data_IF_277503371836
#
_entry.id   IF_277503371836
#
_cell.length_a   1.000
_cell.length_b   1.000
_cell.length_c   1.000
_cell.angle_alpha   90.00
_cell.angle_beta   90.00
_cell.angle_gamma   90.00
#
_symmetry.space_group_name_H-M   'P 1'
#
loop_
_entity.id
_entity.type
_entity.pdbx_description
1 polymer ?
#
# COMPACT_ATOMS: atom_id res chain seq x y z
N UNK A 1 42.55 0.74 -24.80
CA UNK A 1 42.16 0.55 -23.23
C UNK A 1 40.78 -0.25 -22.93
N UNK A 2 40.70 -1.45 -23.40
CA UNK A 2 39.58 -1.67 -23.35
C UNK A 2 39.16 -2.11 -20.96
N UNK A 3 38.02 -1.82 -21.09
CA UNK A 3 37.44 -2.05 -19.96
C UNK A 3 37.00 -3.63 -20.02
N UNK A 4 37.47 -3.80 -18.71
CA UNK A 4 37.36 -5.72 -18.07
C UNK A 4 36.20 -6.14 -17.80
N UNK A 5 36.13 -7.27 -18.25
CA UNK A 5 34.78 -7.73 -18.41
C UNK A 5 33.89 -7.63 -16.73
N UNK A 6 34.60 -7.37 -15.69
CA UNK A 6 33.63 -6.77 -14.58
C UNK A 6 33.52 -5.22 -14.32
N UNK A 7 34.28 -4.53 -15.08
CA UNK A 7 33.79 -2.89 -14.96
C UNK A 7 32.58 -3.19 -15.73
N UNK A 8 32.61 -3.65 -16.79
CA UNK A 8 31.36 -3.97 -17.99
C UNK A 8 29.94 -4.42 -17.55
N UNK A 9 30.64 -5.31 -16.06
CA UNK A 9 28.92 -5.93 -15.79
C UNK A 9 28.65 -4.58 -14.57
N UNK A 10 29.62 -4.16 -13.97
CA UNK A 10 29.31 -3.45 -12.85
C UNK A 10 28.73 -1.60 -13.58
N UNK A 11 28.59 -1.25 -14.44
CA UNK A 11 28.35 -0.44 -15.47
C UNK A 11 27.27 -0.45 -15.88
N UNK A 12 27.10 -1.88 -16.39
CA UNK A 12 25.61 -2.15 -17.03
C UNK A 12 24.70 -2.78 -16.06
N UNK A 13 25.00 -3.31 -14.90
CA UNK A 13 23.90 -3.38 -13.46
C UNK A 13 23.82 -1.94 -12.93
N UNK A 14 24.34 -0.52 -12.68
CA UNK A 14 24.24 0.54 -12.50
C UNK A 14 23.73 1.09 -13.25
N UNK A 15 23.47 0.81 -14.89
CA UNK A 15 22.23 1.51 -15.72
C UNK A 15 21.01 0.84 -15.59
N UNK A 16 20.74 -0.54 -15.31
CA UNK A 16 19.87 -0.80 -15.42
C UNK A 16 19.00 -1.00 -14.01
N UNK A 17 19.57 -0.29 -12.92
CA UNK A 17 18.89 -0.06 -11.95
C UNK A 17 18.53 1.74 -11.78
N UNK A 18 19.28 2.12 -12.47
CA UNK A 18 18.64 3.83 -13.17
C UNK A 18 17.76 3.60 -14.00
N UNK A 19 17.74 2.75 -14.80
CA UNK A 19 16.70 2.94 -15.68
C UNK A 19 14.96 2.29 -15.38
N UNK A 20 15.14 1.54 -14.17
CA UNK A 20 14.30 0.94 -13.69
C UNK A 20 13.85 1.67 -12.56
N UNK A 21 14.46 2.54 -11.84
CA UNK A 21 13.80 3.80 -10.93
C UNK A 21 13.19 5.38 -11.63
N UNK A 22 13.03 5.00 -13.36
CA UNK A 22 12.30 6.00 -13.93
C UNK A 22 11.45 5.39 -14.10
N UNK A 23 10.54 4.29 -13.88
CA UNK A 23 9.24 3.84 -13.87
C UNK A 23 8.90 3.81 -15.48
N UNK A 24 9.15 2.93 -16.29
CA UNK A 24 8.32 2.65 -17.43
C UNK A 24 8.49 1.69 -17.76
N UNK A 25 7.20 0.91 -17.46
CA UNK A 25 6.52 -0.29 -17.87
C UNK A 25 6.41 -0.32 -18.70
N UNK A 26 7.39 -0.38 -20.34
CA UNK A 26 6.10 -0.17 -21.58
C UNK A 26 6.84 -2.13 -22.32
N UNK A 27 6.15 -2.23 -22.69
CA UNK A 27 6.50 -3.59 -23.17
C UNK A 27 7.17 -3.27 -24.36
N UNK A 28 7.20 -2.21 -24.95
CA UNK A 28 8.30 -1.98 -26.01
C UNK A 28 9.95 -2.07 -25.89
N UNK A 29 10.02 -1.49 -24.86
CA UNK A 29 11.19 -1.24 -24.30
C UNK A 29 12.03 -2.63 -23.48
N UNK A 30 10.70 -3.31 -22.92
CA UNK A 30 11.46 -4.89 -22.70
C UNK A 30 11.87 -6.00 -24.14
N UNK A 31 11.08 -5.42 -24.80
CA UNK A 31 11.87 -6.06 -26.45
C UNK A 31 13.08 -5.76 -26.71
N UNK A 32 13.34 -4.09 -26.78
CA UNK A 32 14.50 -3.98 -27.14
C UNK A 32 15.52 -4.01 -26.20
N UNK A 33 14.93 -4.55 -25.31
CA UNK A 33 16.26 -5.14 -23.99
C UNK A 33 16.61 -6.35 -24.64
N UNK A 34 15.83 -7.05 -24.37
CA UNK A 34 15.94 -8.48 -24.78
C UNK A 34 16.76 -8.87 -26.12
N UNK A 35 16.44 -8.31 -27.24
CA UNK A 35 17.05 -8.30 -28.46
C UNK A 35 18.49 -7.43 -28.52
N UNK A 36 18.71 -7.02 -27.54
CA UNK A 36 20.30 -5.95 -27.04
C UNK A 36 20.79 -7.00 -25.98
N UNK A 37 20.35 -7.90 -25.73
CA UNK A 37 21.32 -9.15 -24.94
C UNK A 37 21.44 -10.19 -25.83
N UNK A 38 20.44 -10.22 -26.90
CA UNK A 38 20.67 -11.45 -27.68
C UNK A 38 22.10 -11.43 -28.56
N UNK A 39 21.77 -10.25 -28.95
CA UNK A 39 23.19 -9.28 -30.04
C UNK A 39 24.57 -9.37 -29.62
N UNK A 40 24.25 -9.12 -28.08
CA UNK A 40 25.71 -9.49 -27.23
C UNK A 40 25.98 -10.42 -27.00
N UNK A 41 25.35 -11.55 -26.71
CA UNK A 41 25.73 -12.83 -26.80
C UNK A 41 25.90 -13.41 -27.78
N UNK A 42 25.98 -13.30 -29.14
CA UNK A 42 26.45 -13.55 -30.53
C UNK A 42 27.50 -13.25 -30.79
N UNK A 43 28.31 -11.71 -30.18
CA UNK A 43 29.41 -11.30 -30.53
C UNK A 43 31.00 -11.67 -29.21
N UNK A 44 30.03 -12.41 -28.14
CA UNK A 44 30.80 -13.01 -27.18
C UNK A 44 32.28 -14.32 -27.84
N UNK A 45 32.98 -13.92 -28.20
CA UNK A 45 33.81 -15.03 -28.88
C UNK A 45 34.10 -16.55 -27.56
N UNK A 46 33.82 -17.62 -27.56
CA UNK A 46 34.25 -18.54 -27.09
C UNK A 46 35.02 -18.47 -26.17
N UNK A 47 35.61 -18.18 -24.67
CA UNK A 47 36.29 -18.31 -23.96
C UNK A 47 35.37 -19.79 -23.45
N UNK A 48 36.65 -20.67 -23.20
CA UNK A 48 36.40 -21.74 -22.08
C UNK A 48 35.49 -21.82 -20.52
N UNK A 49 34.60 -21.64 -20.61
CA UNK A 49 33.59 -21.92 -19.69
C UNK A 49 31.90 -22.17 -20.02
N UNK A 50 31.39 -23.45 -19.34
CA UNK A 50 29.89 -23.73 -19.03
C UNK A 50 29.45 -22.61 -18.70
N UNK A 51 28.70 -21.68 -18.81
CA UNK A 51 27.77 -20.37 -18.23
C UNK A 51 26.48 -21.68 -18.64
N UNK A 52 25.23 -21.72 -17.97
CA UNK A 52 23.85 -22.02 -18.38
C UNK A 52 23.37 -20.97 -17.58
N UNK A 53 22.37 -20.19 -18.84
CA UNK A 53 21.23 -18.92 -18.25
C UNK A 53 20.12 -19.64 -18.57
N UNK A 54 19.33 -19.33 -16.97
CA UNK A 54 18.19 -19.88 -16.84
C UNK A 54 17.12 -18.37 -16.53
N UNK A 55 16.28 -18.62 -17.73
CA UNK A 55 15.53 -17.10 -17.70
C UNK A 55 14.60 -17.61 -16.94
N UNK A 56 13.81 -16.92 -15.48
CA UNK A 56 12.85 -17.11 -15.38
C UNK A 56 12.14 -15.49 -15.72
N UNK A 57 10.30 -16.05 -15.90
CA UNK A 57 9.86 -14.91 -16.75
C UNK A 57 9.11 -13.91 -15.79
N UNK A 58 9.38 -13.80 -14.72
CA UNK A 58 8.99 -12.78 -13.75
C UNK A 58 9.64 -12.60 -12.57
N UNK A 59 10.98 -11.45 -12.95
CA UNK A 59 11.50 -11.36 -11.78
C UNK A 59 13.25 -11.74 -11.66
N UNK A 60 14.17 -11.55 -11.87
CA UNK A 60 16.07 -11.47 -11.88
C UNK A 60 16.33 -13.00 -12.30
N UNK A 61 17.51 -12.12 -12.92
CA UNK A 61 18.40 -12.80 -13.65
C UNK A 61 19.72 -13.86 -12.95
N UNK A 62 19.79 -14.95 -12.59
CA UNK A 62 20.69 -15.86 -12.04
C UNK A 62 21.29 -16.43 -12.26
N UNK A 63 22.65 -16.29 -12.62
CA UNK A 63 23.86 -16.74 -12.81
C UNK A 63 24.36 -18.03 -11.86
N UNK A 64 24.49 -18.99 -12.15
CA UNK A 64 24.68 -20.66 -11.04
C UNK A 64 25.89 -20.76 -11.83
N UNK A 65 26.82 -20.90 -11.19
CA UNK A 65 28.42 -21.73 -11.59
C UNK A 65 28.27 -22.90 -10.78
N UNK A 66 28.49 -23.94 -11.31
CA UNK A 66 28.75 -25.34 -11.37
C UNK A 66 29.55 -25.58 -11.59
N UNK A 67 30.24 -26.50 -10.39
CA UNK A 67 31.90 -26.69 -10.03
C UNK A 67 32.05 -27.95 -9.71
N UNK A 68 31.74 -29.19 -10.55
CA UNK A 68 32.27 -30.33 -10.25
C UNK A 68 31.44 -31.51 -11.51
N UNK A 69 32.09 -31.53 -12.41
CA UNK A 69 31.15 -32.97 -13.06
C UNK A 69 32.83 -33.25 -13.73
N UNK A 70 33.72 -34.25 -13.25
CA UNK A 70 34.54 -35.14 -13.85
C UNK A 70 34.62 -35.78 -15.00
N UNK A 71 35.57 -35.71 -15.83
CA UNK A 71 35.83 -36.06 -16.88
C UNK A 71 35.82 -37.82 -17.09
N UNK A 72 35.23 -38.06 -18.54
CA UNK A 72 35.38 -39.32 -19.13
C UNK A 72 35.73 -38.75 -20.87
N UNK A 73 36.35 -39.13 -21.22
CA UNK A 73 36.79 -38.99 -23.14
C UNK A 73 35.91 -39.90 -24.00
N UNK A 74 35.09 -39.71 -24.78
CA UNK A 74 34.64 -40.37 -26.10
C UNK A 74 35.09 -39.28 -27.43
N UNK A 75 35.28 -39.96 -28.24
CA UNK A 75 35.38 -39.89 -29.61
C UNK A 75 34.77 -39.19 -30.69
N UNK A 76 35.06 -38.61 -31.27
CA UNK A 76 34.79 -37.64 -32.39
C UNK A 76 33.24 -38.19 -32.95
N UNK A 77 32.55 -37.61 -33.41
CA UNK A 77 31.91 -37.05 -35.13
C UNK A 77 31.30 -35.77 -35.21
N UNK A 78 31.66 -35.29 -36.14
CA UNK A 78 31.71 -34.06 -37.14
C UNK A 78 30.69 -34.01 -37.80
N UNK A 79 29.43 -33.63 -37.39
CA UNK A 79 28.50 -33.19 -37.55
C UNK A 79 27.16 -32.60 -37.27
N UNK A 80 27.36 -31.53 -36.66
CA UNK A 80 26.13 -30.98 -35.49
C UNK A 80 26.36 -29.57 -35.41
N UNK A 81 26.97 -28.66 -36.03
CA UNK A 81 26.33 -26.79 -35.77
C UNK A 81 25.48 -26.79 -36.30
N UNK A 82 24.72 -27.07 -37.49
CA UNK A 82 23.62 -26.41 -37.99
C UNK A 82 22.02 -27.52 -37.44
N UNK A 83 22.29 -28.65 -37.04
CA UNK A 83 20.69 -28.71 -36.20
C UNK A 83 20.50 -28.69 -35.10
N UNK A 84 22.30 -28.02 -33.92
CA UNK A 84 21.65 -27.22 -32.68
C UNK A 84 21.09 -25.96 -32.91
N UNK A 85 21.49 -25.42 -33.98
CA UNK A 85 20.94 -23.59 -34.48
C UNK A 85 19.37 -23.73 -34.77
N UNK A 86 19.03 -24.41 -35.66
CA UNK A 86 17.68 -25.31 -35.48
C UNK A 86 16.26 -25.57 -35.05
N UNK A 87 17.23 -26.29 -33.95
CA UNK A 87 16.55 -26.53 -32.35
C UNK A 87 16.19 -25.45 -31.68
N UNK A 88 17.00 -24.71 -31.17
CA UNK A 88 17.52 -23.54 -30.41
C UNK A 88 16.54 -22.45 -30.76
N UNK A 89 16.27 -22.22 -32.64
CA UNK A 89 15.42 -21.26 -33.40
C UNK A 89 14.36 -21.83 -33.40
N UNK A 90 13.66 -23.36 -33.27
CA UNK A 90 12.32 -23.74 -33.05
C UNK A 90 11.69 -23.34 -31.98
N UNK A 91 12.64 -23.73 -30.90
CA UNK A 91 12.40 -23.74 -28.96
C UNK A 91 12.37 -21.94 -29.02
N UNK A 92 12.84 -21.03 -29.34
CA UNK A 92 12.31 -19.90 -29.30
C UNK A 92 11.07 -19.45 -30.08
N UNK A 93 10.88 -20.18 -30.95
CA UNK A 93 9.58 -19.68 -31.34
C UNK A 93 8.75 -20.24 -31.60
N UNK A 94 8.97 -21.76 -30.34
CA UNK A 94 7.94 -21.79 -29.88
C UNK A 94 7.43 -21.01 -28.46
N UNK A 95 8.24 -20.85 -27.86
CA UNK A 95 8.05 -19.62 -26.56
C UNK A 95 7.52 -18.75 -26.98
N UNK A 96 7.58 -17.69 -28.15
CA UNK A 96 7.27 -16.05 -28.54
C UNK A 96 5.54 -16.81 -28.70
N UNK A 97 5.60 -18.14 -29.35
CA UNK A 97 3.47 -18.54 -29.80
C UNK A 97 3.32 -18.82 -28.27
N UNK A 98 4.36 -19.27 -27.41
CA UNK A 98 2.80 -19.39 -25.95
C UNK A 98 2.80 -18.28 -25.11
N UNK A 99 3.55 -16.63 -25.67
CA UNK A 99 3.27 -15.58 -24.95
C UNK A 99 2.06 -15.18 -25.81
N UNK A 100 2.01 -15.18 -26.60
CA UNK A 100 0.66 -14.66 -27.34
C UNK A 100 -0.61 -15.79 -27.19
N UNK A 101 -0.45 -16.80 -26.12
CA UNK A 101 -1.66 -17.56 -25.45
C UNK A 101 -2.22 -17.06 -24.90
N UNK A 102 -2.04 -16.25 -23.99
CA UNK A 102 -2.27 -15.77 -22.39
C UNK A 102 -2.90 -14.46 -22.24
N UNK A 103 -2.63 -13.55 -23.71
CA UNK A 103 -3.47 -12.44 -23.83
C UNK A 103 -5.16 -12.10 -24.24
N UNK A 104 -5.60 -13.51 -24.72
CA UNK A 104 -7.02 -13.95 -25.11
C UNK A 104 -7.96 -13.45 -23.87
N UNK A 105 -7.97 -12.52 -23.30
CA UNK A 105 -9.41 -12.35 -22.24
C UNK A 105 -10.24 -11.66 -23.48
N UNK A 106 -11.69 -12.87 -23.07
CA UNK A 106 -12.35 -12.97 -24.49
C UNK A 106 -12.78 -11.51 -24.59
N UNK A 107 -11.88 -10.93 -26.09
CA UNK A 107 -12.35 -10.03 -26.63
C UNK A 107 -14.01 -9.90 -26.99
N UNK A 108 -15.25 -9.36 -26.56
CA UNK A 108 -16.00 -9.12 -27.02
C UNK A 108 -16.49 -8.88 -28.19
N UNK A 109 -16.91 -10.22 -28.87
CA UNK A 109 -17.32 -9.37 -30.70
C UNK A 109 -18.18 -8.53 -31.10
N UNK A 110 -18.06 -7.27 -30.05
CA UNK A 110 -18.76 -6.38 -30.16
C UNK A 110 -18.31 -5.01 -30.06
N UNK A 111 -18.11 -4.43 -31.32
CA UNK A 111 -17.13 -2.87 -30.99
C UNK A 111 -17.92 -2.00 -30.40
N UNK A 112 -16.50 -1.72 -29.19
CA UNK A 112 -16.64 -0.59 -28.76
C UNK A 112 -17.10 0.77 -29.05
N UNK A 113 -18.91 1.17 -28.79
CA UNK A 113 -19.94 2.08 -29.30
C UNK A 113 -20.00 2.50 -27.88
N UNK A 114 -20.70 4.07 -28.20
CA UNK A 114 -21.00 4.43 -27.15
C UNK A 114 -22.05 3.97 -26.91
N UNK A 115 -22.48 4.06 -25.53
CA UNK A 115 -24.46 3.61 -25.46
C UNK A 115 -24.76 4.24 -24.17
N UNK A 116 -25.78 4.27 -24.73
CA UNK A 116 -26.94 5.19 -23.31
C UNK A 116 -26.94 5.06 -22.00
N UNK A 117 -26.74 3.77 -21.68
CA UNK A 117 -26.22 3.60 -20.68
C UNK A 117 -25.09 3.54 -19.68
N UNK A 118 -24.03 4.80 -20.22
CA UNK A 118 -22.43 4.76 -19.82
C UNK A 118 -22.08 3.83 -19.10
N UNK A 119 -20.77 3.16 -18.61
CA UNK A 119 -20.15 2.71 -18.53
C UNK A 119 -19.85 3.14 -17.04
N UNK A 120 -19.86 3.04 -16.09
CA UNK A 120 -19.14 3.56 -14.38
C UNK A 120 -18.44 2.62 -13.40
N UNK A 121 -17.32 3.18 -12.40
CA UNK A 121 -16.55 2.66 -11.99
C UNK A 121 -16.63 3.37 -10.61
N UNK A 122 -16.47 2.77 -9.55
CA UNK A 122 -16.56 3.57 -8.15
C UNK A 122 -15.85 2.71 -7.36
N UNK A 123 -15.00 3.06 -6.69
CA UNK A 123 -14.15 2.38 -5.44
C UNK A 123 -14.01 3.02 -4.37
N UNK A 124 -13.77 1.94 -3.20
CA UNK A 124 -13.70 2.21 -1.57
C UNK A 124 -12.39 2.01 -1.08
N UNK A 125 -11.20 1.99 -0.85
CA UNK A 125 -10.48 1.64 0.42
C UNK A 125 -11.06 1.38 1.56
N UNK A 126 -10.99 0.39 2.38
CA UNK A 126 -11.29 0.28 4.27
C UNK A 126 -10.15 -0.50 4.06
N UNK A 127 -9.28 0.22 5.10
CA UNK A 127 -8.03 -0.86 5.81
C UNK A 127 -7.39 -0.89 4.66
N UNK A 128 -7.04 -1.85 3.95
CA UNK A 128 -6.12 -2.48 3.10
C UNK A 128 -6.67 -2.83 1.76
N UNK A 129 -8.31 -3.11 1.85
CA UNK A 129 -9.17 -3.51 1.16
C UNK A 129 -9.72 -2.81 0.15
N UNK A 130 -9.86 -3.31 -1.09
CA UNK A 130 -10.28 -2.75 -2.07
C UNK A 130 -11.99 -3.07 -2.62
N UNK A 131 -12.75 -2.00 -2.67
CA UNK A 131 -14.05 -2.48 -2.57
C UNK A 131 -14.60 -1.83 -4.18
N UNK A 132 -14.43 -2.69 -4.98
CA UNK A 132 -15.01 -1.65 -6.57
C UNK A 132 -16.30 -2.62 -7.23
N UNK A 133 -17.19 -1.58 -7.17
CA UNK A 133 -18.22 -1.76 -8.60
C UNK A 133 -18.72 -1.19 -9.86
N UNK A 134 -18.41 -1.84 -10.66
CA UNK A 134 -18.77 -1.46 -11.96
C UNK A 134 -19.91 -2.16 -12.61
N UNK A 135 -20.56 -1.25 -13.03
CA UNK A 135 -21.52 -0.97 -13.54
C UNK A 135 -22.18 -0.11 -14.79
N UNK A 136 -23.06 -0.40 -15.65
CA UNK A 136 -23.48 0.34 -16.33
C UNK A 136 -24.94 1.56 -15.91
N UNK A 137 -24.91 2.53 -16.12
CA UNK A 137 -25.84 3.60 -15.20
C UNK A 137 -27.42 4.04 -16.50
N UNK A 138 -28.47 3.26 -16.20
CA UNK A 138 -29.65 3.58 -17.12
C UNK A 138 -30.03 4.90 -16.54
N UNK A 139 -30.94 5.66 -17.60
CA UNK A 139 -31.39 6.89 -16.74
C UNK A 139 -32.70 6.59 -17.14
N UNK A 140 -33.47 6.86 -16.05
CA UNK A 140 -35.32 6.75 -15.90
C UNK A 140 -36.02 7.30 -16.80
N UNK A 141 -35.49 8.67 -17.53
CA UNK A 141 -35.86 9.42 -18.70
C UNK A 141 -37.95 9.13 -18.37
N UNK A 142 -38.33 9.48 -17.56
CA UNK A 142 -39.55 9.33 -16.80
C UNK A 142 -40.41 8.25 -16.55
N UNK A 143 -39.70 6.97 -17.46
CA UNK A 143 -40.08 5.81 -17.12
C UNK A 143 -40.55 5.39 -15.35
N UNK A 144 -41.27 4.56 -15.59
CA UNK A 144 -41.94 4.25 -14.47
C UNK A 144 -40.61 2.76 -13.98
N UNK A 145 -39.73 2.86 -13.18
CA UNK A 145 -39.42 2.17 -13.00
C UNK A 145 -39.14 0.76 -12.15
N UNK A 146 -39.45 1.19 -10.28
CA UNK A 146 -40.37 0.20 -9.55
C UNK A 146 -41.52 -0.71 -10.22
N UNK A 147 -41.57 -1.93 -10.46
CA UNK A 147 -42.57 -2.60 -10.89
C UNK A 147 -42.58 -2.74 -12.18
N UNK A 148 -42.52 -1.77 -12.91
CA UNK A 148 -41.97 -2.25 -14.29
C UNK A 148 -41.18 -2.48 -15.09
N UNK A 149 -39.90 -1.50 -15.19
CA UNK A 149 -38.71 -1.94 -15.85
C UNK A 149 -38.27 -2.80 -15.08
N UNK A 150 -37.65 -2.95 -13.76
CA UNK A 150 -37.23 -3.59 -12.62
C UNK A 150 -38.44 -4.13 -11.98
N UNK A 151 -39.29 -5.05 -12.21
CA UNK A 151 -40.46 -5.79 -11.82
C UNK A 151 -40.34 -6.23 -10.44
N UNK A 152 -41.41 -6.06 -9.43
CA UNK A 152 -41.02 -6.70 -7.84
C UNK A 152 -40.76 -7.98 -8.31
N UNK A 153 -40.32 -9.08 -7.12
CA UNK A 153 -39.87 -10.41 -6.59
C UNK A 153 -39.50 -10.83 -8.24
N UNK A 154 -38.67 -10.02 -9.09
CA UNK A 154 -37.53 -10.74 -10.04
C UNK A 154 -36.43 -10.63 -9.74
N UNK A 155 -35.49 -11.06 -10.58
CA UNK A 155 -34.18 -11.33 -10.40
C UNK A 155 -33.97 -10.01 -11.29
N UNK A 156 -33.20 -8.75 -10.60
CA UNK A 156 -32.54 -7.72 -11.68
C UNK A 156 -31.04 -7.48 -11.94
N UNK A 157 -30.27 -7.44 -12.84
CA UNK A 157 -29.10 -7.14 -12.93
C UNK A 157 -28.19 -6.13 -12.18
N UNK A 158 -29.23 -4.95 -11.65
CA UNK A 158 -28.88 -4.12 -10.48
C UNK A 158 -28.37 -2.68 -11.12
N UNK A 159 -28.52 -2.32 -12.62
CA UNK A 159 -27.54 -1.63 -13.75
C UNK A 159 -28.00 -2.02 -14.96
N UNK A 160 -27.79 -2.09 -16.52
CA UNK A 160 -27.93 -1.83 -17.54
C UNK A 160 -26.72 -2.69 -18.31
N UNK A 161 -26.91 -3.16 -19.71
CA UNK A 161 -25.95 -3.50 -20.10
C UNK A 161 -25.55 -5.09 -19.70
N UNK A 162 -24.07 -5.07 -19.86
CA UNK A 162 -23.58 -6.26 -18.76
C UNK A 162 -23.49 -6.76 -16.97
N UNK A 163 -23.23 -7.41 -17.09
CA UNK A 163 -23.72 -7.32 -15.24
C UNK A 163 -23.02 -6.29 -14.58
N UNK A 164 -23.49 -5.98 -13.86
CA UNK A 164 -22.77 -5.17 -12.66
C UNK A 164 -22.49 -6.33 -11.94
N UNK A 165 -20.95 -5.75 -11.45
CA UNK A 165 -20.44 -6.50 -10.37
C UNK A 165 -19.96 -5.81 -9.65
N UNK A 166 -19.40 -6.49 -8.40
CA UNK A 166 -18.69 -5.98 -7.23
C UNK A 166 -17.84 -7.15 -7.23
N UNK A 167 -16.04 -6.24 -6.94
CA UNK A 167 -15.13 -6.96 -6.36
C UNK A 167 -14.55 -6.61 -4.87
N UNK A 168 -14.13 -7.29 -4.54
CA UNK A 168 -13.92 -7.59 -3.11
C UNK A 168 -12.33 -8.37 -3.35
N UNK A 169 -11.00 -7.46 -2.62
CA UNK A 169 -9.64 -7.60 -2.74
C UNK A 169 -8.94 -8.86 -1.58
N UNK A 170 -10.35 -8.76 -0.60
CA UNK A 170 -9.99 -9.72 0.64
C UNK A 170 -11.14 -9.61 1.26
N UNK A 171 -11.76 -10.97 2.37
CA UNK A 171 -12.37 -11.59 2.62
C UNK A 171 -13.31 -10.18 3.18
N UNK A 172 -14.82 -10.02 3.55
CA UNK A 172 -15.99 -9.06 3.87
C UNK A 172 -16.98 -10.03 4.88
N UNK A 173 -17.72 -8.52 5.57
CA UNK A 173 -19.32 -9.24 6.09
C UNK A 173 -19.85 -8.37 5.47
N UNK A 174 -21.20 -8.89 4.55
CA UNK A 174 -22.30 -7.87 3.96
C UNK A 174 -23.37 -8.17 5.24
N UNK A 175 -24.00 -7.31 5.52
CA UNK A 175 -24.77 -7.24 6.37
C UNK A 175 -25.01 -8.31 7.85
N UNK A 176 -23.28 -8.54 7.91
CA UNK A 176 -23.08 -9.67 9.12
C UNK A 176 -22.64 -10.73 8.61
N UNK A 177 -22.83 -11.11 7.25
CA UNK A 177 -23.17 -12.40 6.83
C UNK A 177 -21.60 -12.31 6.29
N UNK A 178 -20.48 -13.24 6.58
CA UNK A 178 -19.41 -13.61 5.74
C UNK A 178 -19.24 -13.80 4.11
N UNK A 179 -18.42 -12.89 3.08
CA UNK A 179 -18.28 -13.17 1.71
C UNK A 179 -16.77 -13.63 1.74
N UNK A 180 -16.42 -14.30 0.72
CA UNK A 180 -14.78 -14.50 0.35
C UNK A 180 -14.34 -13.34 -0.75
N UNK A 181 -13.45 -13.16 -0.70
CA UNK A 181 -12.60 -11.97 -1.57
C UNK A 181 -13.03 -12.63 -2.90
N UNK A 182 -13.09 -11.48 -3.93
CA UNK A 182 -13.65 -12.47 -5.65
C UNK A 182 -13.95 -10.84 -6.04
N UNK A 183 -14.56 -11.46 -7.53
CA UNK A 183 -15.76 -10.33 -8.20
C UNK A 183 -17.00 -11.25 -8.26
N UNK A 184 -17.72 -10.56 -8.16
CA UNK A 184 -19.44 -10.99 -7.85
C UNK A 184 -20.40 -10.41 -9.03
N UNK A 185 -21.04 -11.10 -9.63
CA UNK A 185 -22.63 -10.29 -10.05
C UNK A 185 -23.11 -10.17 -9.33
N UNK A 186 -23.56 -8.76 -9.71
CA UNK A 186 -24.27 -7.79 -8.48
C UNK A 186 -25.58 -7.80 -9.23
N UNK A 187 -26.82 -8.70 -8.62
CA UNK A 187 -27.98 -8.86 -8.87
C UNK A 187 -28.82 -7.72 -7.60
N UNK A 188 -29.86 -7.50 -7.67
CA UNK A 188 -30.95 -7.46 -6.44
C UNK A 188 -32.84 -7.92 -7.52
N UNK A 189 -32.97 -8.38 -6.25
CA UNK A 189 -34.85 -8.77 -6.32
C UNK A 189 -35.19 -7.09 -5.22
N UNK A 190 -35.92 -6.46 -6.15
CA UNK A 190 -37.00 -4.93 -5.87
C UNK A 190 -38.39 -5.67 -4.95
N UNK A 191 -38.42 -5.56 -4.18
CA UNK A 191 -39.78 -5.43 -3.51
C UNK A 191 -40.42 -4.12 -3.00
N UNK A 192 -41.09 -4.11 -2.27
CA UNK A 192 -41.75 -2.89 -2.10
C UNK A 192 -41.17 -2.31 -0.55
N UNK A 193 -40.80 -2.89 0.29
CA UNK A 193 -40.73 -2.86 1.95
C UNK A 193 -39.54 -3.74 1.85
N UNK A 194 -38.86 -4.61 1.63
CA UNK A 194 -37.52 -4.96 1.13
C UNK A 194 -36.87 -6.14 0.09
N UNK A 195 -35.93 -5.52 -0.01
CA UNK A 195 -34.64 -5.85 -1.58
C UNK A 195 -34.12 -7.36 -0.77
N UNK A 196 -33.90 -7.76 -2.26
CA UNK A 196 -32.71 -8.66 -1.50
C UNK A 196 -31.50 -8.54 -2.47
N UNK A 197 -30.72 -8.18 -1.87
CA UNK A 197 -29.39 -7.86 -2.24
C UNK A 197 -28.29 -9.34 -3.11
N UNK A 198 -27.85 -9.51 -3.38
CA UNK A 198 -27.53 -10.92 -4.93
C UNK A 198 -25.62 -11.04 -4.98
N UNK A 199 -24.69 -11.51 -4.31
CA UNK A 199 -23.55 -12.11 -5.05
C UNK A 199 -23.49 -13.05 -5.90
N UNK A 200 -23.48 -13.08 -6.75
CA UNK A 200 -23.70 -14.47 -7.84
C UNK A 200 -21.86 -14.58 -8.32
N UNK A 201 -21.85 -15.64 -8.00
CA UNK A 201 -20.41 -16.53 -8.31
C UNK A 201 -20.33 -16.23 -10.00
N UNK A 202 -20.93 -15.91 -10.28
CA UNK A 202 -21.11 -15.97 -12.26
C UNK A 202 -21.18 -14.32 -12.35
N UNK A 203 -20.09 -13.81 -12.17
CA UNK A 203 -19.96 -12.55 -12.94
C UNK A 203 -19.86 -11.71 -14.34
N UNK A 204 -19.86 -12.92 -15.52
CA UNK A 204 -19.65 -12.70 -16.29
C UNK A 204 -20.65 -12.59 -17.55
N UNK A 205 -21.96 -12.65 -16.93
CA UNK A 205 -23.14 -12.65 -17.60
C UNK A 205 -23.64 -11.43 -18.20
N UNK A 206 -24.51 -11.69 -19.87
CA UNK A 206 -25.20 -10.47 -20.24
C UNK A 206 -26.62 -10.56 -19.48
N UNK A 207 -26.78 -9.05 -18.33
CA UNK A 207 -27.90 -9.03 -17.54
C UNK A 207 -28.36 -10.24 -16.57
N UNK A 208 -29.43 -10.70 -16.41
CA UNK A 208 -29.94 -11.47 -15.91
C UNK A 208 -30.62 -13.05 -16.36
N UNK A 209 -30.35 -12.80 -17.83
CA UNK A 209 -31.13 -13.96 -18.79
C UNK A 209 -30.80 -15.42 -18.29
N UNK A 210 -29.43 -15.52 -18.08
CA UNK A 210 -29.11 -17.11 -17.31
C UNK A 210 -28.77 -16.87 -16.18
N UNK A 211 -28.99 -16.16 -15.11
CA UNK A 211 -29.31 -15.93 -14.07
C UNK A 211 -30.02 -17.63 -13.19
N UNK A 212 -28.82 -17.94 -12.07
CA UNK A 212 -28.77 -19.32 -11.48
C UNK A 212 -28.90 -19.13 -9.98
N UNK A 213 -29.98 -19.29 -9.05
CA UNK A 213 -29.38 -19.14 -7.86
C UNK A 213 -28.63 -20.28 -7.01
N UNK A 214 -28.10 -20.90 -7.60
CA UNK A 214 -26.95 -21.88 -7.30
C UNK A 214 -25.88 -21.83 -7.44
N UNK A 215 -25.95 -20.47 -8.46
CA UNK A 215 -24.09 -19.90 -9.00
C UNK A 215 -24.17 -18.56 -7.11
N UNK A 216 -25.36 -18.78 -6.41
CA UNK A 216 -25.00 -17.40 -5.28
C UNK A 216 -24.14 -17.79 -4.31
N UNK A 217 -23.51 -16.56 -3.84
CA UNK A 217 -22.45 -16.72 -2.82
C UNK A 217 -22.86 -16.63 -1.59
N UNK A 218 -23.84 -15.38 -1.90
CA UNK A 218 -24.81 -14.97 -1.00
C UNK A 218 -25.69 -14.21 -1.19
N UNK A 219 -26.84 -14.13 -0.28
CA UNK A 219 -27.90 -13.31 -0.42
C UNK A 219 -28.50 -12.42 0.85
N UNK A 220 -28.33 -11.46 1.17
CA UNK A 220 -28.53 -10.16 2.10
C UNK A 220 -29.99 -9.55 1.68
N UNK A 221 -30.56 -9.91 2.99
CA UNK A 221 -32.03 -8.62 2.53
C UNK A 221 -31.76 -7.12 3.24
N UNK A 222 -32.12 -6.11 2.39
CA UNK A 222 -32.04 -5.21 2.85
C UNK A 222 -33.31 -4.16 2.84
N UNK A 223 -33.30 -3.25 3.72
CA UNK A 223 -34.73 -2.43 3.59
C UNK A 223 -34.14 -1.00 2.65
N UNK A 224 -35.39 -0.83 1.18
CA UNK A 224 -34.94 0.42 0.42
C UNK A 224 -35.64 1.84 1.49
N UNK A 225 -34.58 2.65 1.41
CA UNK A 225 -35.00 4.00 1.76
C UNK A 225 -35.30 4.84 0.17
N UNK A 226 -36.53 6.31 1.06
CA UNK A 226 -36.75 7.07 0.23
C UNK A 226 -35.85 7.92 0.02
N UNK A 227 -35.39 8.61 -1.21
CA UNK A 227 -34.41 8.96 -1.88
C UNK A 227 -34.64 10.62 -3.01
N UNK A 228 -33.87 11.44 -3.14
CA UNK A 228 -33.99 12.27 -4.05
C UNK A 228 -34.08 11.81 -4.99
N UNK A 229 -34.89 12.28 -6.31
CA UNK A 229 -34.96 11.87 -7.46
C UNK A 229 -33.47 11.49 -8.44
N UNK A 230 -33.14 10.65 -8.81
CA UNK A 230 -31.92 10.32 -9.37
C UNK A 230 -32.08 10.20 -11.00
N UNK A 231 -31.95 10.45 -11.95
CA UNK A 231 -32.53 10.59 -13.34
C UNK A 231 -31.55 8.99 -13.65
N UNK A 232 -30.09 9.27 -13.63
CA UNK A 232 -28.97 8.32 -14.20
C UNK A 232 -28.73 7.00 -12.49
N UNK A 233 -29.00 5.76 -12.55
CA UNK A 233 -28.73 4.94 -11.08
C UNK A 233 -27.06 5.13 -11.10
N UNK A 234 -26.70 5.31 -10.06
CA UNK A 234 -25.53 5.77 -9.58
C UNK A 234 -25.41 4.96 -8.69
N UNK A 235 -24.37 4.15 -7.96
CA UNK A 235 -23.58 2.96 -6.84
C UNK A 235 -22.62 4.32 -6.05
N UNK A 236 -23.20 4.49 -5.16
CA UNK A 236 -21.92 5.49 -3.94
C UNK A 236 -21.55 4.66 -2.65
N UNK A 237 -20.28 5.00 -1.88
CA UNK A 237 -19.75 4.79 -0.32
C UNK A 237 -20.82 5.82 0.27
N UNK A 238 -21.49 5.35 1.27
CA UNK A 238 -21.68 6.50 2.35
C UNK A 238 -20.93 6.23 4.12
N UNK A 239 -21.04 6.62 4.66
CA UNK A 239 -20.66 6.43 5.77
C UNK A 239 -19.30 5.54 6.07
N UNK A 240 -18.61 6.09 5.51
CA UNK A 240 -17.13 5.17 5.46
C UNK A 240 -16.22 5.47 6.66
N UNK A 241 -15.97 4.27 7.40
CA UNK A 241 -15.12 4.02 8.97
C UNK A 241 -14.23 3.60 8.15
N UNK A 242 -13.38 3.15 9.61
CA UNK A 242 -12.10 2.39 9.43
C UNK A 242 -12.04 1.16 9.37
N UNK A 243 -13.63 0.66 9.40
CA UNK A 243 -13.54 -0.70 9.40
C UNK A 243 -14.94 -1.14 8.35
N UNK A 244 -15.69 -0.53 8.10
CA UNK A 244 -17.07 -0.20 7.23
C UNK A 244 -17.27 0.85 6.33
N UNK A 245 -18.44 0.43 5.54
CA UNK A 245 -18.58 1.30 4.84
C UNK A 245 -20.39 0.47 4.28
N UNK A 246 -21.10 2.15 3.69
CA UNK A 246 -22.20 1.37 3.40
C UNK A 246 -21.89 1.69 1.80
N UNK A 247 -22.44 0.97 0.94
CA UNK A 247 -22.43 0.65 -0.76
C UNK A 247 -23.99 1.00 -0.70
N UNK A 248 -24.55 1.75 -1.66
CA UNK A 248 -26.22 2.23 -1.94
C UNK A 248 -26.02 2.37 -3.52
N UNK A 249 -26.80 1.26 -3.64
CA UNK A 249 -27.23 1.85 -5.23
C UNK A 249 -28.81 2.96 -5.32
N UNK A 250 -28.29 3.85 -5.75
CA UNK A 250 -29.38 4.92 -5.71
C UNK A 250 -29.93 5.16 -7.40
N UNK A 251 -31.53 5.02 -7.51
CA UNK A 251 -32.08 5.45 -9.23
C UNK A 251 -33.47 5.44 -8.86
N UNK A 252 -34.12 6.50 -9.60
CA UNK A 252 -35.23 7.41 -9.06
C UNK A 252 -35.78 7.78 -7.69
N UNK A 253 -36.45 7.78 -7.17
CA UNK A 253 -36.28 7.91 -5.78
C UNK A 253 -36.59 7.06 -4.71
N UNK A 254 -35.18 5.96 -5.15
CA UNK A 254 -34.68 5.26 -4.06
C UNK A 254 -33.39 4.55 -4.10
N UNK A 255 -32.86 4.17 -3.12
CA UNK A 255 -31.76 4.21 -2.68
C UNK A 255 -31.85 2.94 -1.68
N UNK A 256 -30.67 1.86 -1.99
CA UNK A 256 -30.73 0.87 -1.42
C UNK A 256 -29.46 0.41 -1.38
N UNK A 257 -29.11 0.69 0.41
CA UNK A 257 -28.33 0.56 1.13
C UNK A 257 -27.65 -0.92 1.50
N UNK A 258 -26.37 -1.48 1.47
CA UNK A 258 -26.01 -2.55 2.46
C UNK A 258 -24.67 -2.06 3.09
N UNK A 259 -24.18 -2.69 3.99
CA UNK A 259 -23.58 -2.41 4.82
C UNK A 259 -22.16 -3.96 4.47
N UNK A 260 -20.92 -2.97 4.56
CA UNK A 260 -19.49 -4.08 4.07
C UNK A 260 -18.99 -3.97 5.38
N UNK A 261 -18.39 -5.11 6.26
CA UNK A 261 -17.44 -4.47 6.99
C UNK A 261 -16.20 -5.41 6.87
N UNK A 262 -15.22 -4.94 7.67
CA UNK A 262 -13.78 -5.62 7.46
C UNK A 262 -13.05 -5.97 8.23
N UNK A 263 -12.42 -6.72 8.93
CA UNK A 263 -11.69 -7.51 10.09
C UNK A 263 -10.37 -6.69 9.59
N UNK A 264 -10.26 -5.41 9.40
CA UNK A 264 -8.80 -4.95 9.46
C UNK A 264 -7.60 -5.39 9.80
N UNK A 265 -7.69 -4.85 11.54
CA UNK A 265 -6.43 -6.04 11.80
C UNK A 265 -6.39 -7.02 11.69
N UNK A 266 -7.10 -8.27 11.20
CA UNK A 266 -6.88 -9.48 11.29
C UNK A 266 -6.07 -9.37 9.85
N UNK A 267 -6.70 -8.82 8.41
CA UNK A 267 -5.84 -8.99 7.14
C UNK A 267 -5.02 -7.95 7.55
N UNK A 268 -4.59 -6.72 8.11
CA UNK A 268 -3.37 -6.07 8.37
C UNK A 268 -2.16 -6.91 8.90
N UNK A 269 -2.27 -7.99 9.89
CA UNK A 269 -1.41 -8.63 10.13
C UNK A 269 -1.24 -9.51 9.86
N UNK A 270 -1.77 -10.42 8.97
CA UNK A 270 -1.50 -11.30 8.40
C UNK A 270 -0.70 -10.37 6.37
N UNK A 271 -1.04 -9.48 6.06
CA UNK A 271 -0.06 -8.95 5.36
C UNK A 271 1.64 -8.65 5.76
N UNK A 272 1.66 -8.03 7.22
CA UNK A 272 3.03 -8.08 7.74
C UNK A 272 3.07 -9.21 7.57
N UNK A 273 2.59 -10.10 8.09
CA UNK A 273 3.63 -11.70 8.30
C UNK A 273 4.03 -11.73 6.91
N UNK A 274 3.36 -11.75 5.48
CA UNK A 274 3.34 -11.76 4.23
C UNK A 274 4.64 -11.01 3.75
N UNK A 275 4.66 -9.70 4.33
CA UNK A 275 5.40 -8.76 3.83
C UNK A 275 6.84 -9.07 4.39
N UNK A 276 6.87 -9.45 5.57
CA UNK A 276 8.19 -9.29 6.51
C UNK A 276 9.06 -10.97 5.65
N UNK A 277 8.18 -11.79 5.31
CA UNK A 277 9.18 -13.09 4.81
C UNK A 277 9.72 -12.49 3.45
N UNK A 278 9.38 -11.23 2.65
CA UNK A 278 9.78 -10.65 1.71
C UNK A 278 11.11 -9.49 2.13
N UNK A 279 11.57 -8.51 1.15
CA UNK A 279 12.63 -7.91 1.17
C UNK A 279 12.51 -7.44 2.66
N UNK A 280 11.26 -6.79 3.04
CA UNK A 280 11.21 -5.70 4.26
C UNK A 280 12.21 -6.27 5.53
N UNK A 281 11.97 -8.21 5.47
CA UNK A 281 13.02 -8.60 6.73
C UNK A 281 14.28 -8.07 6.87
N UNK A 282 15.10 -7.40 5.77
CA UNK A 282 16.29 -6.82 5.99
C UNK A 282 16.37 -5.52 6.43
N UNK A 283 15.42 -4.85 6.85
CA UNK A 283 15.50 -3.41 6.80
C UNK A 283 14.95 -3.65 8.60
N UNK A 284 15.57 -2.42 9.39
CA UNK A 284 14.94 -1.70 10.50
C UNK A 284 13.56 -1.59 10.20
N UNK A 285 13.16 -0.88 9.65
CA UNK A 285 11.82 -0.33 9.12
C UNK A 285 10.73 -1.27 9.53
N UNK A 286 10.65 -2.38 7.98
CA UNK A 286 9.64 -3.10 8.28
C UNK A 286 9.76 -4.03 9.38
N UNK A 287 9.98 -3.99 10.67
CA UNK A 287 10.19 -4.56 11.83
C UNK A 287 9.48 -3.25 12.61
N UNK A 288 10.13 -2.48 12.91
CA UNK A 288 9.58 -1.09 13.35
C UNK A 288 8.07 -0.72 13.34
N UNK A 289 8.22 -0.76 11.64
CA UNK A 289 6.59 -0.67 11.38
C UNK A 289 5.50 -1.33 11.83
N UNK A 290 5.59 -2.77 11.89
CA UNK A 290 5.08 -3.73 12.16
C UNK A 290 4.67 -3.71 13.66
N UNK A 291 5.98 -3.58 14.76
CA UNK A 291 5.56 -3.38 15.65
C UNK A 291 4.77 -1.97 16.54
N UNK A 292 5.03 -1.08 16.03
CA UNK A 292 4.22 0.31 15.46
C UNK A 292 2.48 -0.09 15.48
N UNK A 293 2.50 -0.82 14.52
CA UNK A 293 1.06 -0.99 13.94
C UNK A 293 0.20 -1.99 15.53
N UNK A 294 1.00 -3.40 15.97
CA UNK A 294 0.69 -3.85 17.11
C UNK A 294 0.28 -2.97 18.60
N UNK A 295 0.96 -2.10 18.65
CA UNK A 295 1.43 -1.35 19.51
C UNK A 295 -0.03 -0.30 18.99
N UNK A 296 -0.13 0.53 18.63
CA UNK A 296 -1.10 1.59 17.94
C UNK A 296 -2.41 0.78 18.21
N UNK A 297 -2.77 -0.47 17.49
CA UNK A 297 -3.94 -1.07 17.75
C UNK A 297 -4.02 -2.12 19.13
N UNK A 298 -3.16 -1.95 19.97
CA UNK A 298 -3.15 -2.69 21.08
C UNK A 298 -3.34 -4.35 20.54
N UNK A 299 -2.72 -4.78 19.84
CA UNK A 299 -2.90 -6.52 19.56
C UNK A 299 -1.62 -6.46 19.71
N UNK A 300 -1.60 -8.20 20.08
CA UNK A 300 -0.16 -8.96 20.17
C UNK A 300 0.87 -8.00 20.81
N UNK A 301 0.54 -7.47 22.11
CA UNK A 301 2.67 -6.92 22.86
C UNK A 301 3.36 -7.47 22.75
N UNK A 302 3.50 -8.86 22.70
CA UNK A 302 4.57 -9.98 22.40
C UNK A 302 5.34 -9.95 21.27
N UNK A 303 4.31 -10.06 20.07
CA UNK A 303 4.37 -10.06 18.81
C UNK A 303 5.63 -8.48 18.83
N UNK A 304 4.28 -7.25 19.30
CA UNK A 304 5.21 -6.03 18.78
C UNK A 304 6.40 -6.14 19.06
N UNK A 305 6.77 -6.89 20.40
CA UNK A 305 8.53 -6.78 21.09
C UNK A 305 9.21 -7.07 20.63
N UNK A 306 8.91 -8.24 20.14
CA UNK A 306 10.00 -9.05 19.36
C UNK A 306 10.29 -8.99 17.67
N UNK A 307 9.12 -8.04 17.12
CA UNK A 307 9.51 -7.63 15.83
C UNK A 307 10.63 -6.36 16.08
N UNK A 308 9.81 -5.37 17.20
CA UNK A 308 10.77 -4.59 17.41
C UNK A 308 12.16 -4.56 18.31
N UNK A 309 12.54 -5.76 18.84
CA UNK A 309 13.47 -6.12 18.76
C UNK A 309 14.66 -6.85 17.83
N UNK A 310 13.68 -7.36 16.71
CA UNK A 310 14.61 -7.55 15.68
C UNK A 310 14.97 -6.41 14.31
N UNK A 311 13.90 -5.43 14.58
CA UNK A 311 14.05 -4.16 13.80
C UNK A 311 15.83 -3.44 14.67
N UNK A 312 15.56 -3.51 15.67
CA UNK A 312 17.37 -3.14 16.55
C UNK A 312 18.06 -3.93 15.99
N UNK A 313 18.21 -4.91 16.16
CA UNK A 313 18.70 -6.19 15.34
C UNK A 313 19.44 -5.47 14.29
N UNK A 314 18.68 -5.20 13.32
CA UNK A 314 19.07 -5.04 11.80
C UNK A 314 19.83 -3.93 12.12
N UNK A 315 18.90 -2.45 12.73
CA UNK A 315 19.86 -1.30 12.61
C UNK A 315 19.49 -0.95 14.24
N UNK A 316 20.28 -0.31 15.24
CA UNK A 316 19.89 0.30 16.43
C UNK A 316 19.55 1.53 15.89
N UNK A 317 18.37 2.28 16.10
CA UNK A 317 18.42 3.55 15.98
C UNK A 317 17.42 4.40 17.25
N UNK A 318 17.90 5.59 17.56
CA UNK A 318 16.60 6.33 18.14
C UNK A 318 15.03 6.18 18.43
N UNK A 319 14.80 5.77 16.86
CA UNK A 319 13.32 5.76 16.56
C UNK A 319 12.67 4.49 17.19
N UNK A 320 13.56 2.80 16.97
CA UNK A 320 12.81 1.72 16.87
C UNK A 320 13.80 1.17 18.53
N UNK A 321 14.31 2.36 19.64
CA UNK A 321 14.81 2.12 20.78
C UNK A 321 13.40 2.63 21.27
N UNK A 322 13.17 3.80 21.03
CA UNK A 322 12.16 4.45 21.38
C UNK A 322 10.80 3.72 21.32
N UNK A 323 10.35 3.32 20.38
CA UNK A 323 8.95 2.05 19.81
C UNK A 323 9.33 1.28 21.16
N UNK A 324 10.72 0.78 21.40
CA UNK A 324 10.28 -0.21 22.53
C UNK A 324 10.10 -0.11 23.91
N UNK A 325 10.49 1.46 24.45
CA UNK A 325 10.17 1.50 25.32
C UNK A 325 8.73 1.49 25.64
N UNK A 326 7.48 2.11 24.31
CA UNK A 326 6.37 2.42 24.22
C UNK A 326 5.52 0.91 24.13
N UNK A 327 6.01 0.14 23.82
CA UNK A 327 5.72 -1.10 23.52
C UNK A 327 5.69 -1.89 25.38
N UNK A 328 6.90 -1.62 26.13
CA UNK A 328 7.25 -2.21 26.81
C UNK A 328 6.10 -1.35 28.35
N UNK A 329 6.06 -0.48 28.09
CA UNK A 329 5.12 0.46 29.12
C UNK A 329 3.60 0.26 28.49
N UNK A 330 3.01 -0.21 27.64
CA UNK A 330 1.61 -0.75 27.23
C UNK A 330 1.98 -2.40 27.49
N UNK A 331 2.92 -2.72 27.82
CA UNK A 331 3.12 -4.25 28.93
C UNK A 331 2.56 -4.03 30.43
N UNK A 332 3.34 -2.78 30.93
CA UNK A 332 3.22 -2.56 32.12
C UNK A 332 4.59 -2.72 32.91
N UNK A 333 5.47 -3.40 32.15
CA UNK A 333 7.23 -3.77 32.03
C UNK A 333 7.47 -1.81 32.59
N UNK A 334 7.04 -1.63 33.36
CA UNK A 334 7.59 0.32 33.70
C UNK A 334 9.36 0.22 33.50
N UNK A 335 10.15 -0.39 34.32
CA UNK A 335 11.21 -0.52 35.15
C UNK A 335 12.15 -1.13 33.27
N UNK A 336 11.70 -1.77 32.39
CA UNK A 336 12.70 -2.04 31.38
C UNK A 336 11.91 -1.11 30.28
N UNK A 337 10.86 -0.15 30.54
CA UNK A 337 10.68 0.62 29.59
C UNK A 337 11.60 2.09 29.45
N UNK A 338 12.01 2.18 30.91
CA UNK A 338 12.66 3.31 31.40
C UNK A 338 14.09 3.22 30.53
N UNK A 339 14.27 2.25 31.12
CA UNK A 339 15.79 1.51 30.26
C UNK A 339 15.73 2.02 29.15
N UNK A 340 14.84 1.54 28.72
CA UNK A 340 14.84 1.42 26.90
C UNK A 340 14.57 3.23 26.43
N UNK A 341 14.12 3.69 26.96
CA UNK A 341 13.69 4.94 27.05
C UNK A 341 14.84 6.01 26.93
N UNK A 342 15.71 5.82 28.31
CA UNK A 342 17.18 6.37 28.64
C UNK A 342 18.12 6.15 27.41
N UNK A 343 17.99 4.87 27.10
CA UNK A 343 19.23 5.01 25.78
C UNK A 343 18.57 5.32 24.84
N UNK A 344 17.72 5.31 24.29
CA UNK A 344 16.74 6.15 23.22
C UNK A 344 17.73 7.79 23.06
N UNK A 345 17.18 8.24 24.56
CA UNK A 345 17.49 9.30 24.37
C UNK A 345 18.70 10.05 24.65
N UNK A 346 19.53 8.64 25.11
CA UNK A 346 21.35 8.99 24.55
C UNK A 346 21.79 8.90 23.54
N UNK A 347 21.07 8.38 22.62
CA UNK A 347 21.05 8.54 20.96
C UNK A 347 20.83 9.34 20.04
N UNK A 348 19.68 10.45 20.79
CA UNK A 348 18.73 11.31 20.16
C UNK A 348 19.26 12.25 19.73
N UNK A 349 19.38 12.73 18.30
CA UNK A 349 19.35 14.44 18.06
C UNK A 349 19.10 14.96 18.71
N UNK A 350 19.52 16.65 18.55
CA UNK A 350 18.58 17.71 18.53
C UNK A 350 17.08 18.11 18.92
N UNK A 351 17.07 17.62 17.35
CA UNK A 351 15.48 17.63 16.90
C UNK A 351 14.56 16.64 17.78
N UNK A 352 15.13 15.51 17.67
CA UNK A 352 14.29 14.20 18.29
C UNK A 352 14.48 14.37 19.92
N UNK A 353 15.01 14.72 20.87
CA UNK A 353 15.14 15.32 22.11
C UNK A 353 13.68 16.76 22.28
N UNK A 354 13.74 17.60 21.41
CA UNK A 354 12.98 18.79 21.15
C UNK A 354 11.28 18.03 20.85
N UNK A 355 11.14 17.60 20.17
CA UNK A 355 9.84 17.05 19.81
C UNK A 355 9.66 16.00 20.78
N UNK A 356 10.13 15.02 21.80
CA UNK A 356 10.35 14.19 22.83
C UNK A 356 9.92 15.40 24.11
N UNK A 357 10.63 15.92 24.57
CA UNK A 357 10.01 17.17 25.60
C UNK A 357 8.85 18.18 24.73
N UNK A 358 8.27 18.34 23.34
CA UNK A 358 7.52 18.70 23.80
C UNK A 358 5.93 17.99 23.43
N UNK A 359 5.98 16.53 23.56
CA UNK A 359 5.75 15.43 24.00
C UNK A 359 5.16 15.37 25.16
N UNK A 360 5.77 15.62 25.89
CA UNK A 360 6.07 15.81 27.46
C UNK A 360 5.38 17.02 27.85
N UNK A 361 5.61 17.64 27.22
CA UNK A 361 4.33 19.36 27.60
C UNK A 361 2.69 19.15 27.19
N UNK A 362 2.94 18.07 25.82
CA UNK A 362 1.31 17.63 25.79
C UNK A 362 0.69 16.73 26.62
N UNK A 363 1.38 16.23 27.22
CA UNK A 363 0.87 15.29 28.09
C UNK A 363 0.94 16.57 29.90
N UNK A 364 1.32 17.35 29.60
CA UNK A 364 1.15 18.38 31.52
C UNK A 364 2.59 17.62 32.08
N UNK A 365 3.32 17.29 31.18
CA UNK A 365 4.62 16.91 32.54
C UNK A 365 5.94 18.14 31.86
N UNK A 366 5.08 19.08 32.70
CA UNK A 366 6.18 20.34 32.22
C UNK A 366 7.55 20.30 32.71
N UNK A 367 7.60 19.81 34.08
CA UNK A 367 8.66 19.69 34.62
C UNK A 367 9.95 18.72 34.15
N UNK A 368 9.78 17.88 33.40
CA UNK A 368 10.06 16.89 32.92
C UNK A 368 10.89 17.19 31.22
N UNK A 369 9.47 17.77 30.82
CA UNK A 369 9.74 18.54 29.65
C UNK A 369 11.21 20.05 29.92
N UNK A 370 11.54 20.46 30.33
CA UNK A 370 12.12 21.19 31.10
C UNK A 370 13.57 20.79 31.19
N UNK A 371 13.69 19.51 32.34
CA UNK A 371 15.10 18.60 32.19
C UNK A 371 15.32 17.96 31.00
N UNK A 372 14.51 17.79 30.06
CA UNK A 372 15.00 17.39 28.71
C UNK A 372 15.33 18.12 27.57
N UNK A 373 14.47 19.96 27.52
CA UNK A 373 15.46 21.20 26.73
C UNK A 373 16.33 21.51 27.32
N UNK A 374 16.86 21.69 28.88
CA UNK A 374 18.29 21.33 29.30
C UNK A 374 19.14 21.13 29.10
N UNK A 375 18.95 19.58 28.77
CA UNK A 375 19.96 18.61 28.38
C UNK A 375 20.17 18.69 26.95
N UNK A 376 19.43 18.61 26.10
CA UNK A 376 19.20 19.39 24.61
C UNK A 376 20.27 20.21 24.53
N UNK A 377 19.93 21.52 25.04
CA UNK A 377 20.64 22.92 25.01
C UNK A 377 22.17 22.22 25.26
N UNK A 378 22.12 21.95 26.27
CA UNK A 378 23.79 20.95 26.92
C UNK A 378 24.86 20.37 25.94
N UNK A 379 23.92 19.21 24.94
CA UNK A 379 24.63 18.26 24.58
C UNK A 379 24.61 19.10 22.73
N UNK A 380 23.85 19.86 22.09
CA UNK A 380 23.50 20.48 21.44
C UNK A 380 23.55 21.83 21.24
N UNK A 381 24.54 22.87 21.71
CA UNK A 381 24.20 24.03 21.79
C UNK A 381 23.97 25.18 21.57
N UNK A 382 24.73 24.65 20.02
CA UNK A 382 24.60 25.59 18.79
C UNK A 382 23.59 25.41 17.75
N UNK A 383 22.63 24.29 18.32
CA UNK A 383 21.53 24.02 16.98
C UNK A 383 20.14 24.91 17.58
N UNK A 384 19.23 25.36 16.42
CA UNK A 384 18.38 25.69 16.36
C UNK A 384 17.09 25.55 17.46
N UNK A 385 17.27 23.90 17.33
CA UNK A 385 15.64 23.00 18.36
C UNK A 385 16.34 23.46 19.77
N UNK A 386 17.29 23.19 20.06
CA UNK A 386 17.88 23.51 21.47
C UNK A 386 17.82 25.15 21.60
N UNK A 387 17.69 25.71 20.95
CA UNK A 387 17.63 27.23 21.20
C UNK A 387 15.71 27.49 21.26
N UNK A 388 15.15 26.93 20.81
CA UNK A 388 14.06 26.98 20.46
C UNK A 388 12.96 26.24 22.09
N UNK A 389 13.98 25.20 22.43
CA UNK A 389 13.68 24.31 23.71
C UNK A 389 14.03 25.56 24.73
N UNK A 390 15.30 26.13 25.18
CA UNK A 390 15.49 27.03 26.43
C UNK A 390 14.90 28.34 25.65
N UNK A 391 13.85 28.81 25.14
CA UNK A 391 12.73 29.62 25.12
C UNK A 391 11.81 29.29 25.29
N UNK A 392 11.62 28.05 25.12
CA UNK A 392 10.40 27.30 26.06
C UNK A 392 10.21 27.36 27.47
N UNK A 393 11.72 26.63 27.95
CA UNK A 393 11.88 26.87 29.64
C UNK A 393 12.00 28.37 30.24
N UNK A 394 12.71 29.45 29.30
CA UNK A 394 12.54 30.54 30.08
C UNK A 394 10.82 31.65 29.71
N UNK A 395 10.37 31.00 29.02
CA UNK A 395 8.72 31.29 29.12
C UNK A 395 8.16 30.72 29.71
N UNK A 396 8.19 29.65 30.04
CA UNK A 396 7.39 29.06 31.43
C UNK A 396 7.61 29.34 32.58
N UNK A 397 8.69 30.03 32.73
CA UNK A 397 9.47 30.71 33.36
C UNK A 397 9.13 32.47 34.05
N UNK A 398 8.33 32.53 32.80
CA UNK A 398 7.73 34.21 32.64
C UNK A 398 9.57 35.20 32.51
N UNK A 399 10.52 34.60 31.95
CA UNK A 399 11.49 35.36 31.84
C UNK A 399 11.58 35.48 30.03
N UNK A 400 10.49 36.12 29.95
CA UNK A 400 10.32 36.46 28.42
C UNK A 400 11.51 37.10 27.94
N UNK A 401 12.41 38.01 28.51
CA UNK A 401 13.28 38.56 28.04
C UNK A 401 14.44 37.92 27.65
N UNK A 402 14.69 36.64 27.93
CA UNK A 402 15.54 35.62 27.80
C UNK A 402 15.11 34.96 26.63
N UNK A 403 14.16 34.23 26.92
CA UNK A 403 13.00 33.49 25.88
C UNK A 403 12.91 34.43 24.38
N UNK A 404 12.85 35.49 24.14
CA UNK A 404 12.95 36.17 22.66
C UNK A 404 14.43 36.17 22.81
N UNK A 405 15.52 36.23 23.37
CA UNK A 405 17.37 36.03 22.52
C UNK A 405 17.07 34.62 22.40
N UNK A 406 16.81 33.74 23.36
CA UNK A 406 16.93 32.38 22.48
C UNK A 406 16.03 32.08 21.53
N UNK A 407 14.69 32.65 20.90
CA UNK A 407 14.30 32.89 19.45
C UNK A 407 14.76 33.93 18.74
N UNK A 408 15.65 34.29 18.95
CA UNK A 408 16.44 34.67 17.72
C UNK A 408 17.58 34.39 17.35
N UNK A 409 18.44 33.85 18.44
CA UNK A 409 19.06 32.54 18.25
C UNK A 409 18.88 31.45 17.42
N UNK A 410 17.48 30.71 17.45
CA UNK A 410 17.25 29.77 16.79
C UNK A 410 16.68 30.20 15.60
N UNK A 411 16.58 31.82 15.16
CA UNK A 411 15.74 31.80 14.11
C UNK A 411 17.25 32.11 12.75
N UNK A 412 18.32 32.05 13.50
CA UNK A 412 19.10 32.34 13.06
C UNK A 412 19.92 30.83 12.11
N UNK A 413 19.65 29.58 12.99
CA UNK A 413 20.04 28.37 12.42
C UNK A 413 19.07 27.69 12.02
N UNK A 414 17.50 28.59 11.82
CA UNK A 414 16.25 27.39 11.71
C UNK A 414 16.24 27.56 10.59
N UNK A 415 15.74 26.15 9.63
CA UNK A 415 15.33 26.32 8.15
C UNK A 415 13.87 27.55 7.74
N UNK A 416 14.17 27.95 6.62
CA UNK A 416 13.39 29.04 6.02
C UNK A 416 11.71 28.73 5.99
N UNK A 417 11.56 28.19 6.27
CA UNK A 417 10.20 27.02 6.56
C UNK A 417 9.71 27.31 7.91
N UNK A 418 10.26 27.33 8.74
CA UNK A 418 9.90 27.32 10.28
C UNK A 418 10.11 28.78 10.77
N UNK A 419 10.91 29.96 9.21
CA UNK A 419 11.04 31.23 10.47
C UNK A 419 9.80 32.01 10.79
N UNK A 420 8.94 31.88 9.97
CA UNK A 420 7.21 32.57 10.08
C UNK A 420 6.61 32.60 11.44
N UNK A 421 7.07 31.19 11.60
CA UNK A 421 6.60 30.50 13.15
C UNK A 421 7.31 31.23 14.31
N UNK A 422 8.48 31.15 14.16
CA UNK A 422 9.31 31.69 15.31
C UNK A 422 9.02 33.23 15.31
N UNK A 423 8.63 33.94 14.38
CA UNK A 423 8.39 35.52 14.22
C UNK A 423 7.59 35.58 15.38
N UNK A 424 6.14 34.66 14.95
CA UNK A 424 5.28 34.89 15.80
C UNK A 424 5.33 34.46 16.86
N UNK A 425 6.23 33.72 17.30
CA UNK A 425 6.45 33.43 18.75
C UNK A 425 7.36 35.01 19.30
N UNK A 426 8.01 35.06 19.09
CA UNK A 426 8.97 36.61 19.32
C UNK A 426 7.80 37.32 19.54
N UNK A 427 6.93 37.63 18.50
CA UNK A 427 5.46 38.85 19.35
C UNK A 427 4.62 38.55 20.29
N UNK A 428 4.59 37.09 20.27
CA UNK A 428 3.61 36.56 22.03
C UNK A 428 4.66 37.02 23.18
N UNK A 429 6.03 36.49 22.65
CA UNK A 429 6.92 36.86 24.26
C UNK A 429 7.33 38.29 24.28
N UNK A 430 6.96 39.37 23.41
CA UNK A 430 7.19 40.68 23.66
C UNK A 430 6.08 41.27 23.83
N UNK A 431 4.86 40.43 23.87
CA UNK A 431 3.72 40.84 24.25
C UNK A 431 3.64 39.61 25.94
N UNK A 432 4.43 39.33 26.10
CA UNK A 432 4.52 38.59 27.79
C UNK A 432 3.62 37.12 28.03
N UNK A 433 3.62 37.14 26.69
CA UNK A 433 2.09 35.73 26.22
C UNK A 433 3.19 34.57 26.45
N UNK A 434 3.26 33.12 27.68
CA UNK A 434 3.52 32.12 27.19
C UNK A 434 3.58 31.18 25.95
N UNK A 435 4.61 30.99 25.64
CA UNK A 435 4.75 30.58 23.51
C UNK A 435 4.40 29.00 24.05
N UNK A 436 4.08 27.98 25.28
CA UNK A 436 3.96 26.80 25.52
C UNK A 436 2.27 26.52 25.94
N UNK A 437 1.82 28.21 25.73
CA UNK A 437 0.31 27.70 25.86
C UNK A 437 -0.77 27.74 25.04
#
# INVERSE_FOLDING_TARGET
MGLSSRELKKLFTAKIAEETRKGREDPAFCRAQILRLLTLAADARPSHHNETLVLNPCSSIHVVTDSAVRFLPRKRSFLMPRVRLLALFSAVLSIASFCHAQTATGETLMLDLPRQSQHAVVMQRIGITDITVNYHRPLANGRQIWGKLAPYGQVWRAGANENTTITFTDPVTIEGQALDKGTYGLHMIPGENQWTVIFSKNATSWGSFTYKQEEDALRVNVKPQAAEAHDALAYDFDEVKPDSAIVTMRWDKVAVPFKVQIKVNDLVVASIHRQLHGLNQYYWEGWDDAAGYFLANKIDLDEALKDEELSIQAEERYDNVMNKSHILEAMGRKQDAEVARDKALGMANALQLYVYARGLQGEKKQDEAIVVFRSNAKKFPDFWTSHLGMARVYSSQGDFDNAVKEIKLSMSGAPDANKTALEGYVKRLEAKEDINR
#
